data_IF_591911210646
#
_entry.id   IF_591911210646
#
_cell.length_a   1.000
_cell.length_b   1.000
_cell.length_c   1.000
_cell.angle_alpha   90.00
_cell.angle_beta   90.00
_cell.angle_gamma   90.00
#
_symmetry.space_group_name_H-M   'P 1'
#
loop_
_entity.id
_entity.type
_entity.pdbx_description
1 polymer ?
#
# COMPACT_ATOMS: atom_id res chain seq x y z
N UNK A 1 -1.52 25.89 15.47
CA UNK A 1 -2.07 25.29 14.10
C UNK A 1 -1.90 23.95 14.13
N UNK A 2 -2.72 23.06 14.21
CA UNK A 2 -3.22 21.69 13.87
C UNK A 2 -2.96 21.43 12.16
N UNK A 3 -2.38 20.25 11.92
CA UNK A 3 -2.02 19.61 10.68
C UNK A 3 -3.10 18.35 10.29
N UNK A 4 -4.00 18.14 9.92
CA UNK A 4 -4.41 16.61 9.68
C UNK A 4 -4.28 16.71 8.42
N UNK A 5 -3.59 15.39 8.38
CA UNK A 5 -3.27 14.24 7.05
C UNK A 5 -4.48 13.62 6.93
N UNK A 6 -5.27 13.68 6.35
CA UNK A 6 -5.96 12.42 5.67
C UNK A 6 -5.94 11.42 4.15
N UNK A 7 -5.78 10.46 4.59
CA UNK A 7 -5.69 9.62 3.41
C UNK A 7 -6.21 8.34 3.30
N UNK A 8 -6.16 7.54 2.00
CA UNK A 8 -6.98 6.48 1.89
C UNK A 8 -6.08 5.44 1.10
N UNK A 9 -6.63 4.29 1.56
CA UNK A 9 -6.37 2.77 1.20
C UNK A 9 -6.79 2.45 0.31
N UNK A 10 -6.71 1.66 -0.83
CA UNK A 10 -7.50 1.21 -1.67
C UNK A 10 -6.44 0.01 -2.28
N UNK A 11 -7.11 -1.04 -2.32
CA UNK A 11 -6.46 -2.60 -2.13
C UNK A 11 -8.00 -3.35 -2.38
N UNK A 12 -7.64 -4.33 -3.60
CA UNK A 12 -8.47 -5.47 -3.93
C UNK A 12 -8.13 -6.38 -4.54
N UNK A 13 -7.46 -7.59 -4.16
CA UNK A 13 -6.51 -8.86 -5.26
C UNK A 13 -7.38 -9.20 -6.01
N UNK A 14 -6.90 -9.64 -6.99
CA UNK A 14 -7.27 -10.90 -7.81
C UNK A 14 -8.02 -12.01 -7.07
N UNK A 15 -8.75 -12.64 -7.56
CA UNK A 15 -9.20 -13.93 -6.94
C UNK A 15 -8.79 -14.70 -7.32
N UNK A 16 -7.91 -16.08 -6.84
CA UNK A 16 -7.65 -17.24 -7.24
C UNK A 16 -9.04 -18.10 -7.34
N UNK A 17 -9.04 -19.06 -8.42
CA UNK A 17 -10.36 -19.71 -8.97
C UNK A 17 -10.07 -20.77 -8.32
N UNK A 18 -11.02 -21.84 -7.75
CA UNK A 18 -10.70 -23.39 -6.98
C UNK A 18 -9.93 -23.91 -8.11
N UNK A 19 -8.60 -24.04 -7.74
CA UNK A 19 -7.62 -25.00 -8.37
C UNK A 19 -7.31 -26.07 -7.91
N UNK A 20 -7.35 -27.34 -8.80
CA UNK A 20 -7.44 -28.47 -8.47
C UNK A 20 -6.43 -29.19 -8.74
N UNK A 21 -5.56 -30.05 -7.90
CA UNK A 21 -4.39 -31.34 -8.52
C UNK A 21 -4.31 -31.36 -9.63
N UNK A 22 -5.14 -32.13 -10.24
CA UNK A 22 -4.76 -32.28 -11.40
C UNK A 22 -5.01 -31.12 -12.76
N UNK A 23 -5.07 -30.16 -12.19
CA UNK A 23 -5.16 -29.01 -13.39
C UNK A 23 -3.29 -28.39 -13.36
N UNK A 24 -2.95 -29.26 -12.52
CA UNK A 24 -1.51 -28.84 -12.58
C UNK A 24 -0.53 -29.70 -13.28
N UNK A 25 0.18 -28.54 -14.52
CA UNK A 25 0.58 -28.52 -16.03
C UNK A 25 -0.25 -28.70 -16.66
N UNK A 26 -1.01 -28.13 -16.98
CA UNK A 26 -2.85 -28.63 -18.09
C UNK A 26 -2.92 -27.42 -18.03
N UNK A 27 -3.69 -26.21 -16.83
CA UNK A 27 -4.06 -25.40 -17.09
C UNK A 27 -3.03 -23.93 -16.36
N UNK A 28 -3.01 -22.63 -16.89
CA UNK A 28 -1.88 -21.98 -16.34
C UNK A 28 -3.06 -20.50 -16.05
N UNK A 29 -4.30 -20.89 -15.95
CA UNK A 29 -5.04 -19.70 -15.78
C UNK A 29 -5.38 -20.19 -14.68
N UNK A 30 -4.89 -18.88 -13.30
CA UNK A 30 -5.35 -19.30 -11.91
C UNK A 30 -6.71 -18.31 -11.16
N UNK A 31 -7.21 -17.47 -12.21
CA UNK A 31 -8.23 -16.18 -11.79
C UNK A 31 -9.69 -16.84 -12.07
N UNK A 32 -10.07 -15.90 -10.55
CA UNK A 32 -11.57 -15.80 -10.92
C UNK A 32 -12.36 -14.64 -11.00
N UNK A 33 -12.32 -14.72 -12.65
CA UNK A 33 -12.64 -13.08 -12.89
C UNK A 33 -13.82 -12.76 -12.60
N UNK A 34 -15.02 -13.81 -12.49
CA UNK A 34 -16.22 -13.68 -11.99
C UNK A 34 -16.52 -13.20 -10.65
N UNK A 35 -15.81 -13.83 -9.61
CA UNK A 35 -15.85 -13.48 -9.07
C UNK A 35 -14.63 -11.78 -8.30
N UNK A 36 -13.55 -11.47 -8.60
CA UNK A 36 -12.98 -10.43 -9.39
C UNK A 36 -13.56 -9.09 -9.35
N UNK A 37 -14.22 -9.06 -10.69
CA UNK A 37 -15.34 -8.35 -11.02
C UNK A 37 -16.55 -8.05 -10.52
N UNK A 38 -17.19 -8.94 -10.06
CA UNK A 38 -18.29 -8.81 -8.51
C UNK A 38 -18.01 -7.89 -8.09
N UNK A 39 -16.57 -7.96 -7.02
CA UNK A 39 -16.24 -7.55 -6.34
C UNK A 39 -15.77 -6.20 -6.85
N UNK A 40 -15.29 -5.74 -7.47
CA UNK A 40 -14.83 -4.95 -7.93
C UNK A 40 -15.82 -3.51 -7.89
N UNK A 41 -16.79 -3.93 -8.67
CA UNK A 41 -18.42 -3.54 -8.99
C UNK A 41 -19.17 -2.87 -8.21
N UNK A 42 -19.03 -4.15 -7.00
CA UNK A 42 -19.78 -3.87 -5.59
C UNK A 42 -18.95 -2.72 -4.57
N UNK A 43 -17.56 -3.14 -4.81
CA UNK A 43 -16.82 -1.90 -4.22
C UNK A 43 -17.04 -0.08 -5.05
N UNK A 44 -17.40 -0.33 -6.39
CA UNK A 44 -17.90 0.89 -6.86
C UNK A 44 -18.82 1.52 -6.74
N UNK A 45 -19.71 0.84 -6.66
CA UNK A 45 -21.41 1.13 -6.40
C UNK A 45 -21.29 1.32 -5.05
N UNK A 46 -20.82 0.73 -4.01
CA UNK A 46 -21.19 0.84 -2.73
C UNK A 46 -20.41 2.19 -2.03
N UNK A 47 -18.96 2.55 -2.57
CA UNK A 47 -17.92 3.60 -1.67
C UNK A 47 -17.58 3.99 -2.94
N UNK A 48 -16.80 3.49 -4.03
CA UNK A 48 -15.75 4.99 -4.62
C UNK A 48 -16.51 5.87 -5.03
N UNK A 49 -17.21 5.63 -6.14
CA UNK A 49 -17.91 6.87 -7.29
C UNK A 49 -18.82 7.85 -6.10
N UNK A 50 -18.97 7.44 -4.94
CA UNK A 50 -19.97 7.75 -3.90
C UNK A 50 -19.01 8.77 -3.57
N UNK A 51 -17.80 8.31 -2.61
CA UNK A 51 -17.29 8.72 -1.51
C UNK A 51 -15.86 10.07 -2.81
N UNK A 52 -15.63 9.56 -3.97
CA UNK A 52 -15.02 10.37 -4.64
C UNK A 52 -15.80 11.93 -5.01
N UNK A 53 -17.03 11.69 -5.22
CA UNK A 53 -18.02 12.57 -5.48
C UNK A 53 -18.02 13.61 -4.39
N UNK A 54 -18.51 12.81 -3.32
CA UNK A 54 -18.19 13.62 -1.67
C UNK A 54 -16.58 14.51 -1.65
N UNK A 55 -15.83 13.54 -1.91
CA UNK A 55 -14.25 14.21 -2.11
C UNK A 55 -14.29 15.75 -2.79
N UNK A 56 -14.71 15.61 -3.94
CA UNK A 56 -14.83 16.61 -5.15
C UNK A 56 -15.60 17.99 -4.83
N UNK A 57 -16.71 17.40 -3.98
CA UNK A 57 -17.57 18.69 -3.38
C UNK A 57 -17.04 19.27 -2.28
N UNK A 58 -16.41 18.65 -1.29
CA UNK A 58 -15.85 19.27 -0.04
C UNK A 58 -14.73 20.51 -0.37
N UNK A 59 -13.73 19.53 -1.82
CA UNK A 59 -12.55 20.09 -2.42
C UNK A 59 -13.15 21.57 -2.86
N UNK A 60 -14.36 21.28 -3.46
CA UNK A 60 -14.91 22.47 -4.26
C UNK A 60 -15.25 23.53 -3.18
N UNK A 61 -16.45 23.04 -2.34
CA UNK A 61 -16.92 24.19 -0.86
C UNK A 61 -16.17 24.87 -0.10
N UNK A 62 -14.87 23.60 0.30
CA UNK A 62 -13.54 24.40 1.13
C UNK A 62 -13.11 25.52 0.35
N UNK A 63 -12.77 25.65 -1.04
CA UNK A 63 -12.00 26.66 -2.18
C UNK A 63 -10.51 25.89 -1.63
N UNK A 64 -10.55 24.21 -2.26
CA UNK A 64 -9.11 23.39 -2.28
C UNK A 64 -8.45 23.70 -0.57
N UNK A 65 -9.31 23.86 0.77
CA UNK A 65 -8.30 23.79 1.94
C UNK A 65 -8.62 22.53 2.38
N UNK A 66 -9.67 21.86 1.87
CA UNK A 66 -9.84 20.55 2.17
C UNK A 66 -8.70 19.53 0.75
N UNK A 67 -7.38 18.53 2.01
CA UNK A 67 -6.74 18.04 1.01
C UNK A 67 -6.57 16.94 1.27
N UNK A 68 -6.26 15.83 0.74
CA UNK A 68 -6.37 14.03 1.19
C UNK A 68 -4.98 13.57 0.58
N UNK A 69 -4.86 12.16 0.90
CA UNK A 69 -3.81 11.49 -0.20
C UNK A 69 -4.90 9.78 -0.47
N UNK A 70 -4.03 9.43 -1.74
CA UNK A 70 -4.77 7.98 -1.68
C UNK A 70 -3.25 7.14 -2.08
N UNK A 71 -3.85 5.96 -1.67
CA UNK A 71 -2.84 4.46 -2.43
C UNK A 71 -3.51 3.84 -3.00
N UNK A 72 -3.28 3.62 -4.06
CA UNK A 72 -4.27 2.43 -4.68
C UNK A 72 -2.99 1.51 -5.54
N UNK A 73 -3.35 0.71 -5.23
CA UNK A 73 -2.33 -0.76 -5.78
C UNK A 73 -2.58 -1.09 -6.70
N UNK A 74 -1.34 -1.18 -7.54
CA UNK A 74 -1.11 -1.54 -8.86
C UNK A 74 -2.10 -2.66 -9.63
N UNK A 75 -2.51 -3.49 -8.72
CA UNK A 75 -3.34 -4.65 -8.96
C UNK A 75 -4.53 -4.24 -8.75
N UNK A 76 -5.03 -2.94 -8.09
CA UNK A 76 -6.25 -2.64 -8.10
C UNK A 76 -6.78 -1.69 -9.43
N UNK A 77 -5.26 -1.01 -9.24
CA UNK A 77 -5.70 -0.24 -10.66
C UNK A 77 -5.88 -0.70 -12.50
N UNK A 78 -5.32 -1.90 -12.33
CA UNK A 78 -5.57 -3.21 -13.55
C UNK A 78 -6.69 -3.41 -13.27
N UNK A 79 -7.44 -3.91 -12.35
CA UNK A 79 -8.70 -3.84 -12.13
C UNK A 79 -9.57 -2.96 -12.52
N UNK A 80 -9.40 -2.02 -12.09
CA UNK A 80 -10.62 -0.84 -12.63
C UNK A 80 -10.20 -0.16 -13.78
N UNK A 81 -9.27 -0.55 -14.53
CA UNK A 81 -9.17 0.19 -15.63
C UNK A 81 -10.04 -0.80 -16.72
N UNK A 82 -9.98 -2.57 -16.31
CA UNK A 82 -10.89 -3.51 -16.96
C UNK A 82 -12.42 -3.51 -16.68
N UNK A 83 -12.50 -3.36 -15.25
CA UNK A 83 -14.01 -3.59 -15.11
C UNK A 83 -14.63 -2.20 -14.43
N UNK A 84 -14.19 -1.45 -14.70
CA UNK A 84 -14.44 0.56 -13.90
C UNK A 84 -13.78 1.28 -14.12
N UNK A 85 -13.56 1.54 -15.08
CA UNK A 85 -12.98 2.81 -16.05
C UNK A 85 -13.15 4.30 -15.03
N UNK A 86 -14.42 4.55 -15.24
CA UNK A 86 -14.92 5.39 -14.68
C UNK A 86 -14.53 6.28 -13.10
N UNK A 87 -14.03 4.94 -12.51
CA UNK A 87 -13.41 5.14 -11.24
C UNK A 87 -12.37 6.01 -11.44
N UNK A 88 -11.25 5.59 -12.74
CA UNK A 88 -10.17 5.85 -12.97
C UNK A 88 -10.15 7.41 -13.24
N UNK A 89 -11.44 7.69 -14.02
CA UNK A 89 -11.25 9.03 -14.56
C UNK A 89 -11.96 10.14 -13.48
N UNK A 90 -12.71 9.41 -12.55
CA UNK A 90 -13.27 9.89 -11.16
C UNK A 90 -11.73 10.93 -9.99
N UNK A 91 -10.51 9.58 -10.27
CA UNK A 91 -9.65 9.75 -9.22
C UNK A 91 -8.95 10.59 -10.24
N UNK A 92 -8.57 10.90 -11.79
CA UNK A 92 -8.41 11.76 -12.57
C UNK A 92 -8.71 13.58 -12.10
N UNK A 93 -10.23 13.20 -12.30
CA UNK A 93 -10.43 14.57 -12.07
C UNK A 93 -9.87 15.32 -10.27
N UNK A 94 -10.47 14.52 -9.62
CA UNK A 94 -9.60 14.54 -8.18
C UNK A 94 -7.87 14.81 -8.24
N UNK A 95 -6.94 14.42 -9.08
CA UNK A 95 -5.92 14.68 -9.06
C UNK A 95 -5.86 16.22 -10.00
N UNK A 96 -6.63 16.77 -10.70
CA UNK A 96 -6.69 17.81 -11.22
C UNK A 96 -6.68 18.81 -10.41
N UNK A 97 -7.18 18.90 -9.72
CA UNK A 97 -7.71 19.75 -8.59
C UNK A 97 -6.22 20.06 -7.17
N UNK A 98 -5.48 19.46 -8.17
CA UNK A 98 -3.96 20.07 -6.92
C UNK A 98 -4.27 19.39 -5.71
N UNK A 99 -5.32 18.98 -5.25
CA UNK A 99 -5.49 18.97 -3.57
C UNK A 99 -5.53 17.29 -2.89
N UNK A 100 -4.70 16.52 -4.02
CA UNK A 100 -5.21 15.40 -3.90
C UNK A 100 -3.31 15.21 -4.16
N UNK A 101 -3.20 13.78 -3.28
CA UNK A 101 -1.82 13.52 -3.33
C UNK A 101 -1.72 11.55 -3.37
N UNK A 102 -1.49 11.21 -5.18
CA UNK A 102 -0.67 9.75 -4.78
C UNK A 102 0.40 9.34 -4.04
N UNK A 103 0.35 8.26 -2.99
CA UNK A 103 1.58 7.81 -2.05
C UNK A 103 1.86 6.63 -3.42
N UNK A 104 3.25 5.97 -3.47
CA UNK A 104 3.76 4.90 -3.72
C UNK A 104 3.61 3.70 -2.65
N UNK A 105 3.44 2.50 -3.42
CA UNK A 105 3.04 1.52 -2.95
C UNK A 105 3.74 -0.02 -3.83
N UNK A 106 4.21 -1.24 -3.20
CA UNK A 106 4.38 -2.44 -3.80
C UNK A 106 3.06 -2.10 -4.57
N UNK A 107 3.25 -2.90 -6.10
CA UNK A 107 2.67 -3.05 -7.31
C UNK A 107 1.04 -3.84 -6.31
N UNK A 108 1.37 -5.22 -6.12
CA UNK A 108 0.93 -5.83 -5.76
C UNK A 108 0.38 -6.40 -4.61
N UNK A 109 0.60 -5.19 -3.62
CA UNK A 109 0.31 -5.14 -1.96
C UNK A 109 0.89 -6.16 -1.47
N UNK A 110 2.04 -6.33 -1.88
CA UNK A 110 3.07 -7.46 -1.30
C UNK A 110 3.61 -7.62 0.12
N UNK A 111 4.28 -8.88 0.32
CA UNK A 111 5.10 -8.62 1.32
C UNK A 111 6.64 -8.68 1.21
N UNK A 112 6.57 -8.51 -0.16
CA UNK A 112 8.17 -8.31 -0.56
C UNK A 112 8.78 -7.53 0.22
N UNK A 113 8.72 -6.30 1.06
CA UNK A 113 9.47 -5.30 2.00
C UNK A 113 9.72 -6.18 3.39
N UNK A 114 9.55 -7.35 3.05
CA UNK A 114 10.18 -8.68 4.24
C UNK A 114 11.05 -9.27 3.86
N UNK A 115 10.21 -10.00 2.87
CA UNK A 115 10.50 -11.19 2.40
C UNK A 115 12.16 -11.17 1.03
N UNK A 116 11.94 -9.92 0.13
CA UNK A 116 12.32 -9.62 -1.37
C UNK A 116 12.84 -8.28 -1.33
N UNK A 117 13.85 -8.03 -0.64
CA UNK A 117 14.00 -6.66 -1.05
C UNK A 117 14.35 -5.93 -2.38
N UNK A 118 14.55 -6.97 -3.31
CA UNK A 118 14.56 -6.28 -5.02
C UNK A 118 13.48 -6.52 -5.44
N UNK A 119 12.32 -7.68 -5.40
CA UNK A 119 11.17 -7.67 -5.57
C UNK A 119 10.85 -6.23 -4.98
N UNK A 120 10.78 -5.96 -3.81
CA UNK A 120 9.98 -4.77 -3.20
C UNK A 120 10.46 -3.24 -4.32
N UNK A 121 11.72 -3.16 -4.49
CA UNK A 121 12.34 -2.11 -5.02
C UNK A 121 11.63 -1.72 -6.26
N UNK A 122 11.72 -3.10 -7.37
CA UNK A 122 11.10 -3.35 -8.56
C UNK A 122 9.53 -3.13 -8.50
N UNK A 123 8.57 -3.09 -7.61
CA UNK A 123 7.12 -3.63 -7.39
C UNK A 123 7.07 -1.54 -7.60
N UNK A 124 7.70 -0.85 -6.25
CA UNK A 124 7.46 0.42 -5.96
C UNK A 124 7.85 1.19 -7.00
N UNK A 125 8.72 0.62 -8.01
CA UNK A 125 9.14 2.01 -9.41
C UNK A 125 8.26 1.32 -10.11
N UNK A 126 7.53 0.15 -10.66
CA UNK A 126 6.52 0.33 -11.53
C UNK A 126 5.14 0.97 -10.93
N UNK A 127 4.83 0.74 -9.74
CA UNK A 127 3.62 1.03 -9.04
C UNK A 127 3.64 2.71 -9.26
N UNK A 128 4.76 3.31 -8.95
CA UNK A 128 4.96 5.13 -8.91
C UNK A 128 4.79 5.44 -10.63
N UNK A 129 5.24 4.47 -11.46
CA UNK A 129 5.53 4.79 -13.01
C UNK A 129 3.77 5.05 -13.54
N UNK A 130 3.66 3.61 -13.19
CA UNK A 130 1.88 3.59 -13.27
C UNK A 130 0.89 4.58 -13.00
N UNK A 131 1.63 5.21 -11.62
CA UNK A 131 0.76 6.19 -11.18
C UNK A 131 0.45 7.65 -11.59
N UNK A 132 2.29 7.79 -12.59
CA UNK A 132 2.67 9.06 -12.88
C UNK A 132 1.90 9.17 -14.46
N UNK A 133 1.86 7.79 -14.90
CA UNK A 133 1.23 7.70 -16.15
C UNK A 133 -0.39 8.15 -15.69
N UNK A 134 -1.00 7.71 -14.70
CA UNK A 134 -2.61 8.04 -15.05
C UNK A 134 -2.65 9.21 -14.42
N UNK A 135 -2.19 9.78 -13.33
CA UNK A 135 -2.17 10.71 -12.67
C UNK A 135 -1.56 12.25 -12.90
N UNK A 136 -0.26 11.76 -13.94
CA UNK A 136 0.46 13.05 -14.38
C UNK A 136 1.47 13.14 -13.34
N UNK A 137 1.80 12.92 -12.28
CA UNK A 137 2.23 13.30 -11.11
C UNK A 137 3.25 12.24 -10.38
N UNK A 138 4.65 11.65 -10.66
CA UNK A 138 5.46 10.80 -9.52
C UNK A 138 5.38 10.78 -8.09
N UNK A 139 4.85 9.85 -7.21
CA UNK A 139 4.76 9.46 -6.05
C UNK A 139 6.10 10.02 -5.34
N UNK A 140 5.79 10.81 -4.22
CA UNK A 140 7.03 11.19 -3.26
C UNK A 140 7.16 11.21 -1.95
N UNK A 141 6.33 10.43 -1.51
CA UNK A 141 5.83 9.61 -0.53
C UNK A 141 5.03 8.20 0.06
N UNK A 142 5.47 7.10 0.54
CA UNK A 142 5.63 6.14 0.29
C UNK A 142 4.64 5.62 1.38
N UNK A 143 3.32 4.58 1.01
CA UNK A 143 2.02 3.80 1.75
C UNK A 143 2.88 2.06 1.65
N UNK A 144 3.74 1.69 2.27
CA UNK A 144 3.79 0.17 1.95
C UNK A 144 2.79 -0.88 2.68
N UNK A 145 2.51 -1.85 1.97
CA UNK A 145 1.58 -2.91 2.33
C UNK A 145 1.26 -2.93 3.42
N UNK A 146 -0.41 -2.53 4.03
CA UNK A 146 -0.41 -3.09 5.22
C UNK A 146 0.29 -2.11 6.41
N UNK A 147 0.78 -0.58 6.66
CA UNK A 147 1.56 -0.16 6.95
C UNK A 147 2.35 -0.79 7.73
N UNK A 148 3.13 -2.06 7.13
CA UNK A 148 4.03 -2.69 7.54
C UNK A 148 5.79 -1.99 6.87
N UNK A 149 6.04 -1.68 8.50
CA UNK A 149 7.30 -0.72 8.66
C UNK A 149 8.16 -1.42 9.78
N UNK A 150 9.75 -0.98 9.08
CA UNK A 150 10.98 -1.61 10.49
C UNK A 150 11.77 -0.53 9.61
N UNK A 151 13.03 -0.30 11.06
CA UNK A 151 14.07 0.44 10.20
C UNK A 151 14.46 -0.13 9.08
N UNK A 152 15.07 -1.36 8.86
CA UNK A 152 15.48 -2.07 8.00
C UNK A 152 14.59 -2.06 6.72
N UNK A 153 13.17 -1.92 6.72
CA UNK A 153 12.66 -1.06 5.43
C UNK A 153 12.14 0.04 5.39
N UNK A 154 12.73 0.91 6.07
CA UNK A 154 12.58 2.52 6.08
C UNK A 154 14.29 2.63 5.55
N UNK A 155 15.46 1.91 5.78
CA UNK A 155 16.45 2.40 5.25
C UNK A 155 16.26 1.78 3.19
N UNK A 156 15.54 0.39 2.53
CA UNK A 156 15.49 0.38 1.88
C UNK A 156 14.56 1.39 0.85
N UNK A 157 13.19 2.02 1.86
CA UNK A 157 12.51 3.57 1.26
C UNK A 157 13.46 4.46 1.15
N UNK A 158 14.04 4.95 1.71
CA UNK A 158 15.30 5.74 1.30
C UNK A 158 16.30 6.07 0.94
N UNK A 159 16.66 4.70 0.10
CA UNK A 159 17.75 4.27 -0.94
C UNK A 159 16.93 4.58 -2.32
N UNK A 160 15.73 4.02 -2.47
CA UNK A 160 14.55 4.16 -3.57
C UNK A 160 14.46 6.19 -3.74
N UNK A 161 14.93 6.70 -2.71
CA UNK A 161 14.76 8.29 -2.48
C UNK A 161 13.93 8.33 -2.03
N UNK A 162 12.74 8.47 -1.62
CA UNK A 162 11.56 8.61 -0.87
C UNK A 162 12.12 9.38 0.46
N UNK A 163 11.01 10.19 1.14
CA UNK A 163 11.38 11.18 1.96
C UNK A 163 10.48 11.27 3.24
N UNK A 164 9.52 10.57 3.04
CA UNK A 164 8.03 10.44 3.63
C UNK A 164 7.45 8.92 3.19
N UNK A 165 6.81 8.79 4.46
CA UNK A 165 6.76 7.29 4.75
C UNK A 165 5.29 7.40 5.73
N UNK A 166 4.23 6.44 5.62
CA UNK A 166 3.40 6.49 6.48
C UNK A 166 3.39 5.16 7.52
N UNK A 167 3.04 5.22 8.98
CA UNK A 167 3.35 3.95 9.46
C UNK A 167 2.36 3.82 10.28
N UNK A 168 1.87 3.11 11.36
CA UNK A 168 0.78 2.90 12.22
C UNK A 168 1.10 2.87 13.48
N UNK A 169 0.25 3.26 14.37
CA UNK A 169 0.88 3.15 15.86
C UNK A 169 0.68 1.98 17.09
N UNK A 170 1.99 1.63 16.90
CA UNK A 170 2.00 0.33 17.52
C UNK A 170 2.69 0.77 18.91
N UNK A 171 1.63 0.64 20.54
CA UNK A 171 2.00 0.75 21.41
C UNK A 171 3.21 0.48 22.53
N UNK A 172 3.68 -0.95 21.70
CA UNK A 172 5.14 -1.33 22.55
C UNK A 172 6.58 -1.12 21.15
N UNK A 173 6.15 -0.16 20.44
CA UNK A 173 6.90 0.97 19.96
C UNK A 173 7.13 1.99 20.26
N UNK A 174 5.66 2.42 20.09
CA UNK A 174 5.05 4.23 20.57
C UNK A 174 5.74 4.47 22.42
N UNK A 175 5.34 3.40 23.56
CA UNK A 175 5.73 3.42 24.52
C UNK A 175 4.79 4.62 25.06
N UNK A 176 5.54 5.62 25.37
CA UNK A 176 4.95 6.63 26.30
C UNK A 176 4.48 8.08 24.86
N UNK A 177 5.55 7.70 23.84
CA UNK A 177 5.28 9.14 22.86
C UNK A 177 3.82 9.26 21.99
N UNK A 178 3.39 10.42 21.53
CA UNK A 178 2.30 10.28 20.78
C UNK A 178 1.95 10.13 19.28
N UNK A 179 1.57 9.46 18.46
CA UNK A 179 1.68 9.83 17.29
C UNK A 179 1.42 10.99 16.63
N UNK A 180 0.98 11.54 17.08
CA UNK A 180 0.68 13.18 16.88
C UNK A 180 1.42 14.04 16.29
N UNK A 181 3.07 13.80 15.72
CA UNK A 181 4.13 14.23 15.66
C UNK A 181 4.86 13.50 14.47
N UNK A 182 5.74 14.18 13.79
CA UNK A 182 6.51 13.99 12.45
C UNK A 182 7.78 13.18 13.39
N UNK A 183 8.06 12.17 13.03
CA UNK A 183 9.08 11.49 13.60
C UNK A 183 10.74 11.58 12.19
N UNK A 184 11.35 11.02 12.54
CA UNK A 184 12.56 10.45 11.72
C UNK A 184 12.52 9.08 12.06
N UNK A 185 12.83 8.35 11.01
CA UNK A 185 14.15 7.10 10.55
C UNK A 185 15.53 7.19 11.75
N UNK A 186 15.10 6.31 12.78
CA UNK A 186 16.44 5.76 13.62
C UNK A 186 17.97 6.60 12.90
N UNK A 187 17.95 6.16 12.05
CA UNK A 187 19.62 6.49 11.71
C UNK A 187 19.55 7.03 9.91
N UNK A 188 18.43 7.24 9.74
CA UNK A 188 18.51 8.16 8.78
C UNK A 188 17.52 9.60 8.85
N UNK A 189 17.57 10.50 9.62
CA UNK A 189 17.10 11.77 9.68
C UNK A 189 16.50 12.57 8.39
N UNK A 190 16.86 11.87 7.55
CA UNK A 190 16.03 12.73 6.04
C UNK A 190 15.08 11.87 5.77
N UNK A 191 14.64 10.47 6.23
CA UNK A 191 13.42 9.71 6.09
C UNK A 191 12.60 10.43 7.29
N UNK A 192 11.50 10.94 7.00
CA UNK A 192 9.74 11.62 7.88
C UNK A 192 9.09 10.42 8.70
N UNK A 193 8.71 10.28 8.78
CA UNK A 193 7.45 8.92 9.53
C UNK A 193 6.62 9.44 9.91
N UNK A 194 5.36 9.31 9.17
CA UNK A 194 4.28 9.86 9.52
C UNK A 194 2.99 8.58 10.36
N UNK A 195 3.18 8.98 11.49
CA UNK A 195 2.59 7.75 12.25
C UNK A 195 1.07 8.04 12.30
N UNK A 196 0.15 6.76 12.09
CA UNK A 196 -1.25 7.20 11.93
C UNK A 196 -1.62 7.38 13.29
N UNK A 197 -2.73 7.81 13.51
CA UNK A 197 -3.19 7.72 15.42
C UNK A 197 -4.21 6.82 14.80
N UNK A 198 -3.97 5.84 15.58
CA UNK A 198 -5.22 4.34 15.46
C UNK A 198 -6.37 4.72 16.14
N UNK A 199 -6.44 4.90 17.26
CA UNK A 199 -7.39 5.62 17.91
C UNK A 199 -8.45 6.46 17.32
N UNK A 200 -7.96 7.74 16.68
CA UNK A 200 -8.74 8.44 15.57
C UNK A 200 -9.68 7.62 14.38
N UNK A 201 -8.39 6.87 13.89
CA UNK A 201 -9.15 6.39 12.73
C UNK A 201 -9.83 5.31 12.66
N UNK A 202 -9.35 4.68 14.29
CA UNK A 202 -10.47 3.37 14.28
C UNK A 202 -11.75 3.62 14.63
N UNK A 203 -11.91 4.86 15.49
CA UNK A 203 -13.12 5.30 16.15
C UNK A 203 -14.26 6.03 14.65
N UNK A 204 -13.35 6.33 13.42
CA UNK A 204 -14.13 6.29 12.57
C UNK A 204 -14.54 5.16 11.33
N UNK A 205 -13.40 4.55 11.65
CA UNK A 205 -13.62 2.88 10.53
C UNK A 205 -14.59 1.71 11.53
N UNK A 206 -14.39 1.54 12.58
CA UNK A 206 -15.30 0.18 13.03
C UNK A 206 -15.88 1.09 14.36
N UNK A 207 -16.33 2.01 14.62
CA UNK A 207 -17.22 2.60 15.60
C UNK A 207 -18.15 3.67 15.33
N UNK A 208 -18.01 4.00 14.34
CA UNK A 208 -18.50 5.70 13.65
C UNK A 208 -20.14 5.05 14.32
N UNK A 209 -21.21 4.56 13.70
CA UNK A 209 -22.17 4.24 13.87
C UNK A 209 -22.61 3.74 15.48
N UNK A 210 -21.57 3.29 16.18
CA UNK A 210 -21.63 2.72 17.87
C UNK A 210 -21.74 3.96 18.48
N UNK A 211 -20.67 4.65 17.94
CA UNK A 211 -20.53 5.90 18.72
C UNK A 211 -21.66 7.15 18.45
N UNK A 212 -22.76 6.94 17.77
CA UNK A 212 -23.52 8.06 16.59
C UNK A 212 -22.39 9.00 16.13
N UNK A 213 -21.42 9.03 15.79
CA UNK A 213 -19.90 9.88 15.93
C UNK A 213 -20.83 11.33 15.12
N UNK A 214 -20.82 12.66 15.58
CA UNK A 214 -20.60 13.71 14.91
C UNK A 214 -19.09 14.19 14.25
N UNK A 215 -19.37 15.26 12.92
CA UNK A 215 -18.00 15.57 12.51
C UNK A 215 -17.67 17.04 13.83
N UNK A 216 -18.51 17.66 14.53
CA UNK A 216 -18.57 18.39 15.74
C UNK A 216 -17.59 17.90 17.03
N UNK A 217 -18.49 16.58 17.44
CA UNK A 217 -17.66 16.07 17.96
C UNK A 217 -16.53 15.69 18.45
N UNK A 218 -16.30 14.27 16.97
CA UNK A 218 -14.97 14.51 16.62
C UNK A 218 -13.76 15.60 16.27
N UNK A 219 -14.25 16.55 15.68
CA UNK A 219 -13.40 17.47 15.97
C UNK A 219 -12.92 18.21 16.71
N UNK A 220 -14.14 18.30 18.14
CA UNK A 220 -13.20 18.81 19.48
C UNK A 220 -12.80 17.87 20.45
N UNK A 221 -12.78 16.52 19.94
CA UNK A 221 -11.84 15.48 20.65
C UNK A 221 -10.87 15.93 19.63
N UNK A 222 -10.43 16.41 18.80
CA UNK A 222 -8.77 16.90 17.85
C UNK A 222 -8.57 18.48 18.69
N UNK A 223 -9.11 18.69 18.71
CA UNK A 223 -9.50 19.59 19.24
C UNK A 223 -8.65 20.14 21.01
N UNK A 224 -9.00 18.86 21.71
CA UNK A 224 -8.93 18.49 23.05
C UNK A 224 -7.23 17.87 23.42
N UNK A 225 -6.56 17.61 22.05
CA UNK A 225 -5.13 17.18 22.40
C UNK A 225 -4.45 18.25 22.81
N UNK A 226 -3.31 18.09 23.63
CA UNK A 226 -1.82 19.00 23.62
C UNK A 226 -1.62 19.74 22.94
N UNK A 227 -1.60 21.25 22.78
CA UNK A 227 -1.49 22.36 21.99
C UNK A 227 -0.39 21.83 21.18
N UNK A 228 1.06 21.14 21.55
CA UNK A 228 2.15 20.72 21.03
C UNK A 228 1.63 19.32 20.01
N UNK A 229 0.84 18.73 20.18
CA UNK A 229 0.28 17.35 19.00
C UNK A 229 -0.15 18.43 18.21
N UNK A 230 0.72 18.68 16.74
CA UNK A 230 0.29 19.68 15.92
C UNK A 230 -0.38 19.01 14.89
N UNK A 231 0.19 17.94 14.31
CA UNK A 231 0.25 16.66 13.17
C UNK A 231 -0.65 15.30 13.25
N UNK A 232 -2.05 15.43 13.09
CA UNK A 232 -2.87 14.36 12.90
C UNK A 232 -2.85 13.41 12.10
N UNK A 233 -2.60 12.20 12.05
CA UNK A 233 -2.37 10.98 10.87
C UNK A 233 -3.51 10.54 11.09
N UNK A 234 -4.59 10.30 10.05
CA UNK A 234 -6.16 9.70 9.94
C UNK A 234 -5.80 8.96 8.57
N UNK A 235 -6.05 7.74 8.61
CA UNK A 235 -5.53 6.56 8.34
C UNK A 235 -6.55 5.14 7.72
N UNK A 236 -7.32 5.09 6.13
CA UNK A 236 -8.35 4.45 6.44
C UNK A 236 -8.26 3.42 5.19
N UNK A 237 -8.80 2.77 5.11
CA UNK A 237 -9.19 1.65 4.10
C UNK A 237 -10.23 2.25 3.62
N UNK A 238 -10.61 2.98 1.92
CA UNK A 238 -11.22 3.33 1.81
C UNK A 238 -12.31 3.07 1.42
N UNK A 239 -13.01 1.60 2.05
CA UNK A 239 -14.23 0.91 1.88
C UNK A 239 -14.62 1.34 3.16
N UNK A 240 -14.01 1.80 3.95
CA UNK A 240 -14.43 2.56 5.82
C UNK A 240 -15.76 3.38 4.88
N UNK A 241 -16.31 3.89 3.99
CA UNK A 241 -16.87 5.23 3.23
C UNK A 241 -17.74 4.33 2.47
N UNK A 242 -18.82 3.68 2.86
CA UNK A 242 -19.69 3.23 1.88
C UNK A 242 -20.20 1.61 2.24
N UNK A 243 -18.86 0.75 2.32
CA UNK A 243 -18.95 -0.57 2.54
C UNK A 243 -19.29 -0.57 4.21
N UNK A 244 -17.94 -1.01 5.06
CA UNK A 244 -17.74 -1.02 6.40
C UNK A 244 -18.80 0.02 7.38
N UNK A 245 -19.09 1.57 6.50
CA UNK A 245 -19.90 2.16 6.60
C UNK A 245 -20.62 2.79 5.90
N UNK A 246 -22.04 2.16 5.73
CA UNK A 246 -22.69 2.23 4.97
C UNK A 246 -23.50 3.67 5.03
N UNK A 247 -23.63 4.12 3.79
CA UNK A 247 -24.33 5.18 3.07
C UNK A 247 -25.69 5.71 4.42
N UNK A 248 -26.49 4.67 4.72
CA UNK A 248 -27.46 4.75 5.82
C UNK A 248 -27.03 5.62 7.01
N UNK A 249 -25.70 5.29 7.85
CA UNK A 249 -24.82 5.51 8.87
C UNK A 249 -24.95 7.06 8.73
N UNK A 250 -25.15 7.92 7.84
CA UNK A 250 -24.37 9.16 7.88
C UNK A 250 -23.16 9.36 7.47
N UNK A 251 -22.25 8.57 7.15
CA UNK A 251 -20.74 8.46 7.18
C UNK A 251 -20.78 9.65 5.94
N UNK A 252 -21.27 10.05 4.86
CA UNK A 252 -20.98 10.73 3.93
C UNK A 252 -21.16 12.32 4.21
N UNK A 253 -22.27 12.31 4.97
CA UNK A 253 -22.62 13.49 5.66
C UNK A 253 -21.72 14.46 6.64
N UNK A 254 -20.62 13.15 7.32
CA UNK A 254 -19.92 13.52 8.08
C UNK A 254 -18.81 13.74 7.43
N UNK A 255 -18.28 12.94 6.63
CA UNK A 255 -16.86 13.72 5.53
C UNK A 255 -17.87 15.11 5.90
N UNK A 256 -18.45 15.19 4.85
CA UNK A 256 -19.23 16.55 4.35
C UNK A 256 -18.71 17.85 5.31
N UNK A 257 -19.22 17.54 6.39
CA UNK A 257 -19.21 18.49 7.70
C UNK A 257 -17.74 18.72 8.26
N UNK A 258 -16.94 17.35 8.57
CA UNK A 258 -15.68 17.18 9.27
C UNK A 258 -14.68 18.33 8.55
N UNK A 259 -14.56 19.20 7.41
CA UNK A 259 -13.75 20.13 7.15
C UNK A 259 -14.17 21.47 7.84
N UNK A 260 -15.42 21.59 7.44
CA UNK A 260 -16.27 22.81 8.13
C UNK A 260 -16.12 23.07 9.16
N UNK A 261 -15.90 22.10 10.55
CA UNK A 261 -15.80 22.04 11.70
C UNK A 261 -14.14 22.01 12.22
N UNK A 262 -13.29 21.48 11.50
CA UNK A 262 -11.72 21.78 11.34
C UNK A 262 -11.45 23.20 10.88
N UNK A 263 -12.12 23.90 10.10
CA UNK A 263 -12.06 25.08 9.81
C UNK A 263 -12.19 26.25 11.02
N UNK A 264 -13.39 26.42 11.68
CA UNK A 264 -13.70 26.88 12.77
C UNK A 264 -13.12 26.36 13.49
N UNK A 265 -12.36 25.56 14.20
CA UNK A 265 -10.98 25.42 15.00
C UNK A 265 -9.52 26.00 14.56
N UNK A 266 -9.40 26.29 13.72
CA UNK A 266 -8.10 26.59 12.69
C UNK A 266 -7.26 25.53 12.63
N UNK A 267 -7.81 24.30 12.28
CA UNK A 267 -6.61 23.75 11.84
C UNK A 267 -6.63 23.37 10.09
N UNK A 268 -5.93 22.47 9.91
CA UNK A 268 -5.63 22.66 8.37
C UNK A 268 -5.22 21.45 7.57
N UNK A 269 -5.78 20.93 6.44
CA UNK A 269 -5.49 19.84 6.08
C UNK A 269 -4.16 19.77 4.98
N UNK A 270 -3.55 18.90 5.29
CA UNK A 270 -2.09 18.99 4.44
C UNK A 270 -1.72 17.72 3.80
N UNK A 271 -1.00 17.67 2.98
CA UNK A 271 -0.55 16.29 2.15
C UNK A 271 0.42 15.78 2.61
N UNK A 272 1.17 14.99 2.76
CA UNK A 272 1.82 13.93 3.37
C UNK A 272 3.06 14.45 2.71
N UNK A 273 3.44 15.14 1.64
CA UNK A 273 4.89 15.69 1.04
C UNK A 273 5.11 16.79 1.84
N UNK A 274 3.63 17.39 2.48
CA UNK A 274 4.09 19.21 2.51
C UNK A 274 3.84 19.68 3.86
N UNK A 275 3.72 18.51 4.58
CA UNK A 275 3.62 18.33 6.22
C UNK A 275 5.09 17.89 6.63
N UNK A 276 5.58 17.00 6.15
CA UNK A 276 7.17 16.73 6.16
C UNK A 276 8.03 17.88 5.86
N UNK A 277 7.53 18.81 4.94
CA UNK A 277 8.58 20.18 4.93
C UNK A 277 8.37 21.19 5.76
N UNK A 278 7.06 21.45 6.07
CA UNK A 278 6.85 22.05 7.41
C UNK A 278 7.08 22.29 8.42
N UNK A 279 7.08 20.91 8.65
CA UNK A 279 7.01 20.18 10.38
C UNK A 279 8.39 20.01 10.70
N UNK A 280 8.74 20.65 11.73
CA UNK A 280 10.14 19.85 12.69
C UNK A 280 9.93 18.59 12.96
N UNK A 281 10.56 17.85 12.99
CA UNK A 281 10.73 16.42 13.69
C UNK A 281 10.63 16.36 15.07
N UNK A 282 9.90 15.54 15.85
CA UNK A 282 9.58 15.49 17.53
C UNK A 282 11.05 14.34 17.81
N UNK A 283 11.80 13.62 16.90
CA UNK A 283 13.34 13.45 17.17
C UNK A 283 13.14 12.02 16.07
N UNK A 284 13.86 11.04 16.10
CA UNK A 284 14.21 9.63 16.00
C UNK A 284 13.15 8.57 16.73
N UNK A 285 12.61 7.65 15.51
CA UNK A 285 11.81 6.41 16.18
C UNK A 285 12.48 5.33 15.44
N UNK A 286 12.63 4.30 16.98
CA UNK A 286 13.49 3.00 16.43
C UNK A 286 12.01 2.14 16.23
N UNK A 287 12.42 1.26 15.27
CA UNK A 287 11.30 0.16 14.75
C UNK A 287 11.72 -1.08 14.56
N UNK A 288 12.92 -1.66 15.37
CA UNK A 288 13.53 -2.91 15.36
C UNK A 288 12.84 -3.92 14.74
N UNK A 289 11.87 -4.27 14.38
CA UNK A 289 11.06 -5.11 14.12
C UNK A 289 9.67 -4.78 13.62
N UNK A 290 9.50 -5.51 12.40
CA UNK A 290 8.16 -4.98 11.72
C UNK A 290 7.08 -5.00 12.42
N UNK A 291 6.10 -3.71 12.60
CA UNK A 291 4.73 -3.60 12.69
C UNK A 291 4.00 -3.71 11.49
N UNK A 292 2.18 -3.60 11.75
CA UNK A 292 1.83 -3.01 10.86
C UNK A 292 0.15 -2.47 11.09
N UNK A 293 -0.58 -1.95 10.57
CA UNK A 293 -2.21 -1.74 11.26
C UNK A 293 -2.66 -3.10 11.74
N UNK A 294 -2.71 -4.53 11.10
CA UNK A 294 -3.55 -5.26 11.60
C UNK A 294 -3.66 -5.50 12.58
N UNK A 295 -4.45 -6.57 13.07
CA UNK A 295 -4.36 -7.05 14.52
C UNK A 295 -4.25 -6.71 15.59
N UNK A 296 -4.38 -6.97 16.68
CA UNK A 296 -3.89 -6.57 17.95
C UNK A 296 -2.45 -6.74 18.57
N UNK A 297 -1.65 -7.41 17.93
CA UNK A 297 -0.37 -7.59 17.77
C UNK A 297 0.08 -6.57 17.50
N UNK A 298 -0.20 -6.12 16.29
CA UNK A 298 0.32 -4.57 15.38
C UNK A 298 1.37 -5.31 14.80
N UNK A 299 2.18 -6.43 14.33
CA UNK A 299 3.56 -7.03 13.72
C UNK A 299 2.49 -7.71 13.09
N UNK A 300 3.33 -8.73 11.92
CA UNK A 300 3.47 -9.57 10.97
C UNK A 300 2.55 -11.64 11.22
N UNK A 301 2.05 -11.05 12.19
CA UNK A 301 1.30 -12.40 12.68
C UNK A 301 -0.10 -12.55 11.80
N UNK A 302 -0.08 -11.71 11.10
CA UNK A 302 -1.41 -12.31 10.58
C UNK A 302 -1.29 -12.92 9.40
N UNK A 303 0.10 -12.90 8.73
CA UNK A 303 0.52 -13.20 7.32
C UNK A 303 1.17 -14.59 7.87
N UNK A 304 2.18 -14.16 9.18
CA UNK A 304 2.96 -15.32 9.52
C UNK A 304 2.76 -16.51 10.80
N UNK A 305 2.07 -16.03 11.30
CA UNK A 305 1.05 -16.48 12.36
C UNK A 305 1.19 -17.89 12.65
N UNK A 306 1.12 -18.76 11.24
CA UNK A 306 1.25 -20.32 11.56
C UNK A 306 1.90 -20.55 10.30
N UNK A 307 2.18 -21.92 10.47
CA UNK A 307 2.99 -23.36 9.29
C UNK A 307 2.31 -23.02 8.22
N UNK A 308 1.06 -23.29 8.09
CA UNK A 308 0.51 -22.91 6.33
C UNK A 308 0.90 -21.42 5.74
N UNK A 309 0.64 -20.30 6.22
CA UNK A 309 1.22 -19.31 5.92
C UNK A 309 3.30 -19.39 5.79
N UNK A 310 3.54 -19.52 6.39
CA UNK A 310 5.07 -19.80 6.85
C UNK A 310 5.56 -20.47 5.60
N UNK A 311 5.42 -21.82 5.05
CA UNK A 311 5.26 -22.70 4.39
C UNK A 311 4.77 -22.01 2.45
N UNK A 312 3.91 -21.40 2.85
CA UNK A 312 3.17 -20.71 1.33
C UNK A 312 4.39 -19.75 1.42
N UNK A 313 4.68 -18.72 1.96
CA UNK A 313 5.62 -17.62 1.96
C UNK A 313 7.01 -18.23 1.25
N UNK A 314 7.49 -18.68 2.10
CA UNK A 314 8.74 -19.51 2.07
C UNK A 314 8.87 -19.93 0.28
N UNK A 315 8.16 -21.00 -0.07
CA UNK A 315 7.98 -21.76 -1.12
C UNK A 315 7.77 -20.60 -2.54
N UNK A 316 7.25 -19.51 -2.21
CA UNK A 316 6.88 -18.48 -2.82
C UNK A 316 8.35 -17.51 -3.37
N UNK A 317 8.49 -17.15 -2.27
CA UNK A 317 10.17 -16.30 -2.12
C UNK A 317 11.31 -16.48 -2.37
N UNK A 318 11.23 -18.05 -2.18
CA UNK A 318 12.33 -18.50 -2.36
C UNK A 318 12.78 -18.98 -4.13
N UNK A 319 11.70 -18.70 -5.08
CA UNK A 319 12.09 -18.63 -6.38
C UNK A 319 12.18 -17.16 -7.09
N UNK A 320 12.39 -15.57 -6.66
CA UNK A 320 12.13 -14.76 -6.82
C UNK A 320 13.16 -14.64 -7.75
N UNK A 321 14.54 -14.88 -7.44
CA UNK A 321 15.89 -14.84 -8.36
C UNK A 321 15.71 -15.61 -9.86
N UNK A 322 14.96 -16.73 -9.74
CA UNK A 322 14.39 -17.24 -10.98
C UNK A 322 13.70 -16.55 -11.82
N UNK A 323 12.67 -16.24 -11.20
CA UNK A 323 11.38 -15.59 -11.73
C UNK A 323 12.14 -14.20 -12.55
N UNK A 324 13.22 -13.54 -11.57
CA UNK A 324 13.64 -12.30 -12.33
C UNK A 324 14.24 -12.39 -13.53
N UNK A 325 14.89 -13.39 -13.68
CA UNK A 325 15.76 -14.40 -15.12
C UNK A 325 14.56 -14.34 -15.87
N UNK A 326 13.22 -15.07 -16.10
CA UNK A 326 12.30 -15.23 -16.70
C UNK A 326 11.94 -14.40 -17.66
N UNK A 327 11.97 -14.75 -18.89
CA UNK A 327 10.97 -13.37 -19.93
C UNK A 327 9.82 -13.66 -20.27
N UNK A 328 9.39 -14.84 -19.76
CA UNK A 328 7.85 -14.98 -20.01
C UNK A 328 6.79 -13.87 -19.34
N UNK A 329 6.36 -12.85 -20.00
CA UNK A 329 5.40 -12.28 -19.56
C UNK A 329 4.34 -12.38 -18.61
N UNK A 330 3.36 -13.27 -18.91
CA UNK A 330 2.37 -13.80 -18.18
C UNK A 330 2.90 -15.14 -16.87
N UNK A 331 4.03 -15.41 -16.98
CA UNK A 331 4.57 -15.58 -15.40
C UNK A 331 5.08 -14.53 -14.63
N UNK A 332 5.75 -13.83 -15.05
CA UNK A 332 5.91 -12.71 -14.23
C UNK A 332 4.70 -11.88 -13.75
N UNK A 333 3.83 -11.71 -14.31
CA UNK A 333 2.38 -11.16 -14.11
C UNK A 333 2.00 -12.68 -13.37
N UNK A 334 2.16 -13.67 -12.98
CA UNK A 334 1.16 -14.75 -12.04
C UNK A 334 2.70 -14.40 -10.74
N UNK A 335 3.69 -14.13 -10.93
CA UNK A 335 4.15 -14.24 -9.92
C UNK A 335 3.91 -13.12 -8.61
N UNK A 336 3.61 -11.71 -9.46
CA UNK A 336 3.61 -10.55 -9.10
C UNK A 336 1.86 -10.72 -8.25
N UNK A 337 1.17 -11.17 -8.91
CA UNK A 337 -0.13 -11.13 -8.45
C UNK A 337 -0.19 -12.27 -7.13
N UNK A 338 0.54 -12.95 -7.19
CA UNK A 338 0.60 -14.10 -6.15
C UNK A 338 1.13 -13.60 -4.88
N UNK A 339 1.96 -12.51 -4.81
CA UNK A 339 2.47 -11.88 -3.74
C UNK A 339 1.53 -11.29 -2.93
N UNK A 340 0.31 -10.87 -3.53
CA UNK A 340 -0.71 -10.30 -2.59
C UNK A 340 -0.63 -10.49 -1.09
N UNK A 341 -0.85 -9.75 -0.23
CA UNK A 341 -0.80 -10.01 1.02
C UNK A 341 -2.52 -11.22 1.82
N UNK A 342 -3.35 -10.37 0.56
CA UNK A 342 -4.35 -11.41 1.13
C UNK A 342 -4.27 -13.00 0.78
N UNK A 343 -3.54 -13.21 -0.22
CA UNK A 343 -3.23 -14.70 -0.56
C UNK A 343 -3.13 -15.29 1.32
N UNK A 344 -2.13 -14.98 1.71
CA UNK A 344 -1.63 -15.32 3.14
C UNK A 344 -2.60 -15.23 4.37
N UNK A 345 -2.79 -13.65 4.06
CA UNK A 345 -3.71 -13.93 5.45
C UNK A 345 -5.17 -14.21 4.96
N UNK A 346 -5.88 -15.06 3.95
CA UNK A 346 -6.58 -16.11 3.99
C UNK A 346 -6.27 -17.00 4.95
N UNK A 347 -5.04 -17.52 5.04
CA UNK A 347 -4.78 -18.97 5.46
C UNK A 347 -4.67 -18.53 7.45
N UNK A 348 -4.74 -17.24 7.20
CA UNK A 348 -5.06 -17.40 8.96
C UNK A 348 -5.48 -17.87 10.00
N UNK A 349 -5.29 -18.28 11.24
CA UNK A 349 -6.89 -19.00 11.98
C UNK A 349 -7.27 -17.72 12.28
N UNK A 350 -7.11 -16.51 12.51
CA UNK A 350 -7.19 -15.55 13.88
C UNK A 350 -7.47 -14.48 13.13
N UNK A 351 -7.84 -14.17 11.66
CA UNK A 351 -8.03 -12.78 11.19
C UNK A 351 -7.73 -13.10 9.71
N UNK A 352 -8.51 -13.74 9.11
CA UNK A 352 -9.26 -14.26 7.76
C UNK A 352 -9.81 -13.30 7.19
N UNK A 353 -9.47 -11.83 7.04
CA UNK A 353 -10.69 -10.96 6.81
C UNK A 353 -10.95 -11.31 5.15
N UNK A 354 -11.70 -10.78 4.94
CA UNK A 354 -12.52 -10.89 3.12
C UNK A 354 -12.31 -11.71 2.91
N UNK A 355 -11.97 -13.19 3.38
CA UNK A 355 -11.63 -14.47 2.82
C UNK A 355 -12.94 -15.42 2.34
N UNK A 356 -12.99 -15.54 0.77
CA UNK A 356 -13.84 -16.52 0.33
C UNK A 356 -14.32 -18.13 0.53
N UNK A 357 -12.87 -18.40 1.03
CA UNK A 357 -13.13 -20.02 1.51
C UNK A 357 -13.22 -20.18 3.01
N UNK A 358 -13.73 -21.55 3.18
CA UNK A 358 -14.26 -22.23 4.21
C UNK A 358 -13.30 -22.20 5.29
N UNK A 359 -12.05 -22.72 4.55
CA UNK A 359 -11.31 -22.03 6.09
C UNK A 359 -9.90 -22.11 5.28
N UNK A 360 -8.66 -21.69 6.44
CA UNK A 360 -7.63 -21.64 6.04
C UNK A 360 -6.94 -22.68 5.64
N UNK A 361 -7.37 -23.93 6.05
CA UNK A 361 -6.56 -25.52 5.19
C UNK A 361 -7.06 -25.20 3.95
N UNK A 362 -8.11 -24.82 3.13
CA UNK A 362 -8.51 -24.89 2.23
C UNK A 362 -7.71 -23.75 1.18
N UNK A 363 -7.68 -22.51 2.09
CA UNK A 363 -7.38 -21.42 1.67
C UNK A 363 -5.94 -21.76 0.96
N UNK A 364 -4.88 -22.62 1.91
CA UNK A 364 -3.38 -22.86 1.71
C UNK A 364 -3.66 -24.19 0.38
N UNK A 365 -4.40 -24.94 0.69
CA UNK A 365 -4.41 -26.05 -0.64
C UNK A 365 -4.70 -25.66 -1.84
N UNK A 366 -5.74 -24.53 -1.67
CA UNK A 366 -5.94 -24.10 -3.09
C UNK A 366 -4.83 -22.95 -3.70
N UNK A 367 -4.26 -22.18 -2.94
CA UNK A 367 -2.57 -21.48 -3.32
C UNK A 367 -1.12 -22.40 -3.65
N UNK A 368 -1.52 -23.63 -2.61
CA UNK A 368 -0.15 -24.53 -2.76
C UNK A 368 -0.73 -25.17 -3.99
N UNK A 369 -1.42 -25.79 -4.64
CA UNK A 369 -1.80 -26.09 -5.74
C UNK A 369 -1.51 -25.10 -7.49
N UNK A 370 -1.64 -23.72 -6.84
CA UNK A 370 -1.28 -22.72 -8.20
C UNK A 370 -0.16 -22.30 -7.81
N UNK A 371 0.63 -22.63 -6.93
CA UNK A 371 2.15 -22.35 -6.47
C UNK A 371 2.79 -23.58 -7.20
N UNK A 372 2.63 -24.55 -6.95
CA UNK A 372 3.28 -26.16 -7.79
C UNK A 372 2.80 -25.75 -9.13
N UNK A 373 2.08 -25.66 -9.66
CA UNK A 373 2.01 -25.32 -11.31
C UNK A 373 2.98 -24.21 -11.92
N UNK A 374 2.65 -22.86 -10.71
CA UNK A 374 3.48 -21.67 -11.31
C UNK A 374 5.06 -22.41 -10.93
N UNK A 375 5.46 -23.10 -10.27
CA UNK A 375 6.56 -23.90 -9.83
C UNK A 375 7.11 -24.46 -10.68
N UNK A 376 6.40 -25.85 -11.56
CA UNK A 376 6.68 -26.44 -12.55
C UNK A 376 7.07 -25.94 -13.82
N UNK A 377 6.34 -24.32 -14.17
CA UNK A 377 6.67 -23.15 -15.14
C UNK A 377 7.88 -22.49 -15.33
N UNK A 378 8.20 -22.55 -13.96
CA UNK A 378 9.73 -21.53 -13.31
C UNK A 378 10.45 -22.44 -13.72
N UNK A 379 10.57 -23.74 -13.22
CA UNK A 379 11.39 -25.21 -13.39
C UNK A 379 11.72 -25.06 -14.94
N UNK A 380 10.95 -24.87 -16.16
CA UNK A 380 11.37 -25.64 -16.84
C UNK A 380 11.74 -24.51 -17.82
N UNK A 381 11.94 -22.94 -17.25
CA UNK A 381 12.99 -22.12 -17.84
C UNK A 381 13.77 -22.13 -17.59
N UNK A 382 14.19 -22.52 -15.74
CA UNK A 382 15.50 -22.48 -15.22
C UNK A 382 15.52 -23.80 -14.35
N UNK A 383 15.93 -25.03 -15.07
CA UNK A 383 15.55 -26.17 -13.93
C UNK A 383 16.94 -26.21 -13.47
N UNK A 384 16.37 -26.34 -11.73
CA UNK A 384 17.66 -26.85 -10.84
C UNK A 384 18.43 -27.78 -10.88
N UNK A 385 19.21 -28.20 -12.03
CA UNK A 385 19.60 -28.63 -11.79
C UNK A 385 21.30 -28.50 -12.28
N UNK A 386 22.40 -29.68 -11.56
CA UNK A 386 23.53 -29.60 -11.40
C UNK A 386 24.70 -29.12 -12.42
N UNK A 387 24.04 -29.48 -14.07
CA UNK A 387 24.30 -28.97 -15.19
C UNK A 387 23.60 -27.47 -15.17
N UNK A 388 23.05 -26.86 -14.60
CA UNK A 388 22.66 -25.51 -14.94
C UNK A 388 23.24 -24.73 -13.85
N UNK A 389 23.98 -24.81 -13.07
CA UNK A 389 24.40 -24.06 -11.71
C UNK A 389 25.18 -23.03 -12.42
N UNK A 390 26.26 -23.37 -12.96
CA UNK A 390 26.91 -22.45 -13.81
C UNK A 390 26.72 -21.47 -15.09
N UNK A 391 25.30 -21.86 -15.78
CA UNK A 391 24.54 -21.15 -16.20
C UNK A 391 23.68 -20.11 -15.51
N UNK A 392 23.05 -20.49 -14.17
CA UNK A 392 22.16 -19.53 -13.62
C UNK A 392 23.27 -18.51 -12.79
N UNK A 393 24.52 -19.15 -12.26
CA UNK A 393 25.61 -18.42 -11.86
C UNK A 393 26.01 -16.94 -12.75
N UNK A 394 25.94 -17.15 -14.17
CA UNK A 394 26.75 -16.55 -15.23
C UNK A 394 25.42 -15.73 -15.19
N UNK A 395 23.92 -16.00 -15.72
CA UNK A 395 22.73 -15.06 -15.53
C UNK A 395 22.63 -14.12 -14.30
N UNK A 396 22.87 -14.73 -12.74
CA UNK A 396 22.99 -13.66 -12.38
C UNK A 396 24.03 -12.21 -12.38
N UNK A 397 25.21 -13.00 -12.93
CA UNK A 397 26.26 -11.86 -12.87
C UNK A 397 25.95 -10.86 -13.79
N UNK A 398 25.40 -11.06 -15.46
CA UNK A 398 24.58 -10.31 -16.29
C UNK A 398 23.81 -9.28 -15.64
N UNK A 399 22.76 -10.39 -14.79
CA UNK A 399 21.57 -9.44 -14.12
C UNK A 399 21.90 -8.28 -13.54
N UNK A 400 23.43 -8.64 -12.70
CA UNK A 400 23.41 -7.52 -11.95
C UNK A 400 24.67 -6.59 -12.73
N UNK A 401 25.21 -7.14 -13.91
CA UNK A 401 25.98 -5.97 -14.55
C UNK A 401 25.02 -5.06 -15.36
N UNK A 402 23.51 -5.76 -16.16
CA UNK A 402 23.09 -4.75 -16.30
C UNK A 402 22.62 -3.85 -15.80
N UNK A 403 21.84 -4.06 -14.25
CA UNK A 403 21.32 -3.52 -13.40
C UNK A 403 22.37 -1.73 -12.92
N UNK A 404 23.79 -2.14 -13.00
CA UNK A 404 24.90 -1.20 -12.87
C UNK A 404 25.36 -0.72 -14.23
N UNK A 405 25.24 -0.74 -15.06
CA UNK A 405 24.78 -0.20 -16.21
C UNK A 405 24.13 1.06 -16.44
N UNK A 406 22.99 0.69 -15.94
CA UNK A 406 21.67 1.37 -15.78
C UNK A 406 22.14 2.59 -14.52
N UNK A 407 22.04 1.78 -13.87
CA UNK A 407 22.84 2.85 -12.45
C UNK A 407 23.99 4.02 -13.25
N UNK A 408 24.66 3.63 -13.79
CA UNK A 408 25.66 4.54 -14.46
C UNK A 408 25.19 5.52 -15.61
N UNK A 409 24.37 4.84 -16.37
CA UNK A 409 24.01 5.75 -17.48
C UNK A 409 23.03 6.55 -16.94
N UNK A 410 22.30 6.47 -15.78
CA UNK A 410 21.41 7.66 -15.03
C UNK A 410 22.07 8.61 -14.44
N UNK A 411 23.25 8.08 -14.08
CA UNK A 411 23.91 9.18 -13.46
C UNK A 411 24.82 9.77 -14.41
N UNK A 412 25.23 9.32 -15.85
CA UNK A 412 25.80 10.24 -16.58
C UNK A 412 24.92 10.92 -17.14
N UNK A 413 23.88 10.46 -17.34
CA UNK A 413 22.33 11.59 -18.14
C UNK A 413 22.30 12.99 -16.83
N UNK A 414 22.53 12.71 -15.81
CA UNK A 414 22.39 13.39 -14.55
C UNK A 414 23.62 14.61 -14.75
N UNK A 415 24.84 14.23 -15.17
CA UNK A 415 26.03 14.69 -15.17
C UNK A 415 25.78 15.70 -16.53
N UNK A 416 25.75 14.87 -17.29
CA UNK A 416 25.01 16.12 -19.05
C UNK A 416 24.18 16.93 -18.78
N UNK A 417 23.00 16.80 -18.05
CA UNK A 417 21.83 18.05 -17.25
C UNK A 417 22.95 18.61 -16.66
N UNK A 418 23.17 18.42 -15.76
CA UNK A 418 24.33 19.17 -14.92
C UNK A 418 25.51 20.58 -15.57
N UNK A 419 25.90 19.97 -16.48
CA UNK A 419 26.73 20.75 -17.91
C UNK A 419 26.70 21.41 -18.45
N UNK A 420 25.20 21.20 -19.31
CA UNK A 420 24.25 22.13 -20.15
C UNK A 420 23.93 23.25 -19.09
N UNK A 421 23.43 22.87 -18.14
CA UNK A 421 22.81 24.02 -17.17
C UNK A 421 24.25 25.05 -16.65
N UNK A 422 24.88 24.41 -16.78
CA UNK A 422 26.53 25.30 -16.39
C UNK A 422 26.74 26.41 -17.56
N UNK A 423 26.71 25.87 -18.90
CA UNK A 423 27.05 26.71 -20.37
C UNK A 423 26.41 27.72 -20.40
N UNK A 424 24.78 27.85 -20.06
CA UNK A 424 23.85 28.50 -19.59
C UNK A 424 23.89 29.49 -19.35
#
# INVERSE_FOLDING_TARGET
>A
MRNICFYFQIHLPFRLKRYRFFEIGKDHYYYDDFQTEDRIRNAVEQSFLTANRTIAEIIRSSNGKFRCAFTISGVTLEQLEQYAPEVIDSFKELARTGCVEFLAEPYAHSLASVFDADDFERQVKMHADKIEALFGKRPTALFNAELIYSDEIGELVSKMGYKTMMIDEAKHIMGWKSPNYVYNHSYIPKLKLLVRNHKLSDDIAFKFASLSLSAETYISWIAALPENENVINLGFSYEVFGILQPAYTGIFDFMKALPYHAMEHQMSFVLPSEITKKSDSAGPLSVPYPISWVGNEKDLTSWTGNDLQQEALNKLYAVGERVRLCTDKPLLRDWLIMQSTDHFRYMSHKDAYGTHYESAYEAFMNYMSVLADFLERVDAQYPTTIDNEELNELLKTINHQEKEIEKLENELKKLKARKTKKEE
#
